data_IF_163352687363
#
_entry.id   IF_163352687363
#
_cell.length_a   1.000
_cell.length_b   1.000
_cell.length_c   1.000
_cell.angle_alpha   90.00
_cell.angle_beta   90.00
_cell.angle_gamma   90.00
#
_symmetry.space_group_name_H-M   'P 1'
#
loop_
_entity.id
_entity.type
_entity.pdbx_description
1 polymer ?
#
# COMPACT_ATOMS: atom_id res chain seq x y z
N UNK A 1 6.23 -38.43 1.27
CA UNK A 1 5.17 -36.96 -0.15
C UNK A 1 5.92 -36.15 -0.89
N UNK A 2 5.52 -36.76 -2.31
CA UNK A 2 6.15 -36.53 -3.55
C UNK A 2 6.26 -35.24 -3.59
N UNK A 3 7.37 -34.54 -4.33
CA UNK A 3 7.60 -33.72 -4.82
C UNK A 3 6.52 -32.83 -5.44
N UNK A 4 5.61 -33.38 -6.48
CA UNK A 4 4.60 -32.93 -6.93
C UNK A 4 3.53 -32.19 -5.77
N UNK A 5 3.61 -32.69 -4.18
CA UNK A 5 2.42 -31.73 -3.38
C UNK A 5 2.95 -30.88 -3.03
N UNK A 6 4.48 -30.59 -2.90
CA UNK A 6 5.37 -29.31 -2.27
C UNK A 6 4.91 -28.26 -3.59
N UNK A 7 5.60 -28.60 -4.70
CA UNK A 7 4.98 -27.76 -5.69
C UNK A 7 3.77 -27.58 -5.51
N UNK A 8 2.38 -28.12 -5.93
CA UNK A 8 1.24 -27.61 -5.47
C UNK A 8 0.99 -26.83 -4.38
N UNK A 9 1.87 -26.84 -3.46
CA UNK A 9 1.72 -25.61 -2.14
C UNK A 9 2.00 -24.56 -1.95
N UNK A 10 3.06 -24.08 -3.46
CA UNK A 10 3.41 -23.04 -3.65
C UNK A 10 2.82 -22.23 -4.76
N UNK A 11 2.33 -23.08 -5.61
CA UNK A 11 1.72 -22.48 -6.71
C UNK A 11 0.81 -21.47 -6.06
N UNK A 12 -0.24 -21.60 -5.08
CA UNK A 12 -0.90 -19.92 -4.95
C UNK A 12 -0.29 -18.78 -4.38
N UNK A 13 0.80 -18.88 -4.05
CA UNK A 13 2.16 -18.15 -3.43
C UNK A 13 2.28 -16.93 -4.98
N UNK A 14 2.52 -17.68 -5.99
CA UNK A 14 2.96 -17.51 -7.29
C UNK A 14 1.39 -16.63 -7.89
N UNK A 15 0.37 -17.63 -8.52
CA UNK A 15 -0.15 -17.00 -9.25
C UNK A 15 -1.11 -16.38 -9.10
N UNK A 16 -1.46 -16.09 -7.17
CA UNK A 16 -2.18 -14.90 -6.82
C UNK A 16 -2.01 -13.38 -7.14
N UNK A 17 -0.36 -13.34 -6.67
CA UNK A 17 -0.01 -11.85 -7.32
C UNK A 17 0.28 -11.72 -8.73
N UNK A 18 0.58 -12.92 -9.67
CA UNK A 18 0.91 -12.47 -11.29
C UNK A 18 -0.69 -12.53 -11.61
N UNK A 19 -1.81 -13.04 -11.32
CA UNK A 19 -3.14 -12.94 -11.46
C UNK A 19 -3.78 -11.43 -10.97
N UNK A 20 -3.15 -10.56 -10.33
CA UNK A 20 -3.41 -9.64 -9.80
C UNK A 20 -2.92 -8.19 -10.83
N UNK A 21 -1.61 -8.74 -11.23
CA UNK A 21 -0.62 -8.00 -12.02
C UNK A 21 -1.41 -7.96 -13.38
N UNK A 22 -1.55 -9.11 -13.65
CA UNK A 22 -2.13 -9.23 -15.18
C UNK A 22 -3.56 -8.88 -15.12
N UNK A 23 -4.27 -8.86 -14.39
CA UNK A 23 -5.35 -8.17 -14.52
C UNK A 23 -5.87 -6.66 -14.52
N UNK A 24 -4.76 -6.48 -13.52
CA UNK A 24 -4.75 -4.63 -13.44
C UNK A 24 -4.30 -4.31 -15.33
N UNK A 25 -3.36 -4.88 -16.17
CA UNK A 25 -3.09 -4.87 -17.25
C UNK A 25 -4.00 -4.82 -18.29
N UNK A 26 -4.85 -6.00 -18.09
CA UNK A 26 -6.10 -6.13 -19.38
C UNK A 26 -7.13 -5.00 -19.06
N UNK A 27 -7.76 -5.52 -17.66
CA UNK A 27 -8.69 -4.84 -17.45
C UNK A 27 -8.70 -3.40 -17.46
N UNK A 28 -7.65 -2.49 -16.91
CA UNK A 28 -7.62 -1.06 -16.47
C UNK A 28 -8.16 -0.38 -18.23
N UNK A 29 -7.01 -0.58 -19.44
CA UNK A 29 -7.37 0.02 -20.45
C UNK A 29 -8.94 -0.43 -21.26
N UNK A 30 -9.48 -1.54 -20.84
CA UNK A 30 -10.67 -1.93 -21.58
C UNK A 30 -11.97 -0.96 -20.47
N UNK A 31 -11.87 -0.91 -19.18
CA UNK A 31 -12.63 0.42 -18.42
C UNK A 31 -12.54 1.42 -18.60
N UNK A 32 -11.02 1.97 -18.84
CA UNK A 32 -10.82 3.23 -18.63
C UNK A 32 -10.04 3.98 -20.35
N UNK A 33 -10.56 3.56 -21.02
CA UNK A 33 -10.19 3.40 -22.69
C UNK A 33 -9.44 5.27 -22.83
N UNK A 34 -10.25 6.20 -22.41
CA UNK A 34 -10.28 7.80 -23.01
C UNK A 34 -9.29 8.19 -21.49
N UNK A 35 -8.17 9.18 -21.98
CA UNK A 35 -7.37 9.86 -20.88
C UNK A 35 -8.25 10.81 -19.93
N UNK A 36 -9.31 11.60 -20.38
CA UNK A 36 -10.68 11.52 -19.91
C UNK A 36 -11.05 11.27 -18.14
N UNK A 37 -11.52 9.82 -18.36
CA UNK A 37 -12.08 8.71 -17.59
C UNK A 37 -10.72 8.75 -16.84
N UNK A 38 -10.01 8.91 -17.29
CA UNK A 38 -8.65 8.04 -16.21
C UNK A 38 -8.21 9.30 -15.49
N UNK A 39 -8.18 10.72 -15.93
CA UNK A 39 -8.04 11.63 -15.01
C UNK A 39 -9.34 11.88 -13.69
N UNK A 40 -10.65 11.42 -14.32
CA UNK A 40 -11.65 11.95 -12.77
C UNK A 40 -11.38 10.78 -12.13
N UNK A 41 -11.14 9.49 -12.64
CA UNK A 41 -10.84 8.24 -11.34
C UNK A 41 -9.56 8.61 -10.47
N UNK A 42 -8.49 9.32 -11.42
CA UNK A 42 -7.31 9.49 -10.14
C UNK A 42 -7.84 10.67 -9.47
N UNK A 43 -8.53 11.76 -9.63
CA UNK A 43 -9.13 12.55 -9.33
C UNK A 43 -9.80 12.17 -7.51
N UNK A 44 -10.69 11.12 -8.34
CA UNK A 44 -11.31 9.93 -6.94
C UNK A 44 -10.91 9.38 -6.14
N UNK A 45 -9.61 9.10 -6.55
CA UNK A 45 -8.80 7.84 -5.72
C UNK A 45 -8.01 8.61 -4.56
N UNK A 46 -7.17 9.75 -5.40
CA UNK A 46 -5.88 10.74 -4.81
C UNK A 46 -7.16 11.81 -3.76
N UNK A 47 -8.20 11.88 -3.43
CA UNK A 47 -8.94 12.26 -3.10
C UNK A 47 -9.42 11.29 -1.53
N UNK A 48 -9.36 10.04 -1.52
CA UNK A 48 -9.43 9.18 -0.33
C UNK A 48 -8.41 8.62 0.50
N UNK A 49 -7.81 9.28 1.59
CA UNK A 49 -7.24 9.15 2.21
C UNK A 49 -7.23 7.53 2.94
N UNK A 50 -8.25 6.83 2.38
CA UNK A 50 -8.05 5.45 3.30
C UNK A 50 -7.52 4.89 2.30
N UNK A 51 -7.83 4.75 1.08
CA UNK A 51 -6.91 4.51 0.07
C UNK A 51 -5.34 4.46 -0.28
N UNK A 52 -5.02 5.87 -0.02
CA UNK A 52 -3.66 6.20 0.46
C UNK A 52 -2.81 5.53 1.67
N UNK A 53 -3.91 5.22 2.58
CA UNK A 53 -2.92 4.12 3.51
C UNK A 53 -2.73 2.57 3.41
N UNK A 54 -3.92 2.05 2.37
CA UNK A 54 -3.41 0.54 1.99
C UNK A 54 -2.21 0.87 0.75
N UNK A 55 -2.96 1.59 -0.15
CA UNK A 55 -1.89 1.43 -1.44
C UNK A 55 -0.71 2.29 -1.45
N UNK A 56 -0.45 3.53 -0.96
CA UNK A 56 0.42 4.36 -0.79
C UNK A 56 -0.44 5.53 -1.72
N UNK A 57 0.66 6.37 -2.06
CA UNK A 57 0.18 7.64 -2.97
C UNK A 57 0.11 6.90 -4.09
N UNK A 58 -0.99 7.18 -5.41
CA UNK A 58 -1.31 7.13 -6.53
C UNK A 58 -0.70 8.40 -7.59
N UNK A 59 0.45 7.51 -7.71
CA UNK A 59 1.76 9.20 -8.12
C UNK A 59 1.44 9.28 -10.35
N UNK A 60 0.79 8.04 -10.48
CA UNK A 60 0.58 8.17 -11.88
C UNK A 60 -0.10 7.26 -12.51
N UNK A 61 -1.78 7.52 -12.77
CA UNK A 61 -3.07 6.61 -12.80
C UNK A 61 -3.42 7.12 -14.51
N UNK A 62 -2.29 7.55 -15.30
CA UNK A 62 -3.15 8.06 -16.46
C UNK A 62 -2.11 6.87 -17.23
N UNK A 63 -1.60 6.51 -16.68
CA UNK A 63 -1.13 4.93 -17.41
C UNK A 63 -1.19 3.59 -16.74
N UNK A 64 -1.62 2.63 -17.73
CA UNK A 64 -1.98 1.47 -17.38
C UNK A 64 -0.95 0.75 -16.53
N UNK A 65 0.57 0.78 -16.39
CA UNK A 65 1.83 0.89 -16.04
C UNK A 65 1.81 0.92 -14.51
N UNK A 66 1.21 2.49 -14.31
CA UNK A 66 0.84 3.57 -13.48
C UNK A 66 -0.49 2.48 -12.32
N UNK A 67 -1.30 2.97 -12.97
CA UNK A 67 -2.22 1.64 -12.02
C UNK A 67 -1.70 0.58 -11.51
N UNK A 68 -1.27 0.04 -12.66
CA UNK A 68 -0.37 -1.65 -12.00
C UNK A 68 0.52 -1.55 -10.90
N UNK A 69 1.45 -0.57 -11.20
CA UNK A 69 1.92 -0.78 -9.73
C UNK A 69 1.40 -0.27 -8.74
N UNK A 70 0.40 0.77 -8.66
CA UNK A 70 0.00 1.38 -7.48
C UNK A 70 -1.05 0.55 -7.01
N UNK A 71 -2.15 -0.77 -7.48
CA UNK A 71 -3.00 -1.56 -7.30
C UNK A 71 -1.70 -2.51 -6.22
N UNK A 72 -1.10 -3.10 -7.46
CA UNK A 72 -0.63 -4.23 -7.09
C UNK A 72 0.41 -4.53 -6.19
N UNK A 73 0.97 -3.73 -6.29
CA UNK A 73 2.76 -3.58 -5.39
C UNK A 73 2.34 -3.99 -3.91
N UNK A 74 1.23 -3.24 -3.67
CA UNK A 74 1.14 -3.28 -2.08
C UNK A 74 0.27 -4.64 -1.81
N UNK A 75 -0.86 -4.82 -2.61
CA UNK A 75 -1.23 -6.74 -2.20
C UNK A 75 -0.92 -7.51 -2.84
N UNK A 76 0.36 -7.54 -3.66
CA UNK A 76 1.36 -8.53 -4.40
C UNK A 76 2.47 -8.79 -3.28
N UNK A 77 2.75 -7.64 -2.81
CA UNK A 77 3.51 -7.55 -1.43
C UNK A 77 3.26 -8.19 -0.17
N UNK A 78 1.75 -7.83 0.00
CA UNK A 78 1.45 -8.76 0.88
C UNK A 78 0.97 -10.48 1.02
N UNK A 79 0.98 -10.67 -0.30
CA UNK A 79 0.75 -12.25 -0.57
C UNK A 79 1.98 -12.65 -1.02
N UNK A 80 3.26 -11.96 -1.16
CA UNK A 80 4.52 -12.59 -0.87
C UNK A 80 5.29 -12.56 0.37
N UNK A 81 4.93 -11.72 1.24
CA UNK A 81 5.13 -11.39 2.37
C UNK A 81 4.76 -12.90 3.32
N UNK A 82 3.54 -13.01 3.32
CA UNK A 82 2.48 -14.13 4.25
C UNK A 82 3.18 -14.89 3.62
N UNK A 83 3.10 -15.58 2.31
CA UNK A 83 4.19 -16.76 1.60
C UNK A 83 5.29 -17.15 2.31
N UNK A 84 6.08 -16.03 2.13
CA UNK A 84 7.88 -16.56 2.65
C UNK A 84 7.73 -16.76 4.41
N UNK A 85 6.39 -16.08 5.22
CA UNK A 85 6.09 -16.58 6.21
C UNK A 85 5.88 -18.03 7.10
N UNK A 86 4.85 -18.09 5.70
CA UNK A 86 4.02 -19.78 5.99
C UNK A 86 5.09 -20.94 5.55
N UNK A 87 6.62 -20.64 4.57
CA UNK A 87 7.10 -21.34 3.52
C UNK A 87 8.04 -21.30 5.04
N UNK A 88 8.47 -20.76 5.65
CA UNK A 88 10.07 -20.61 6.32
C UNK A 88 9.44 -20.99 7.96
N UNK A 89 8.39 -20.49 8.59
CA UNK A 89 7.78 -21.28 9.49
C UNK A 89 7.52 -22.75 9.63
N UNK A 90 6.56 -23.42 8.41
CA UNK A 90 6.47 -24.87 8.07
C UNK A 90 7.81 -25.74 7.95
N UNK A 91 8.54 -25.09 6.92
CA UNK A 91 9.88 -25.48 7.06
C UNK A 91 10.81 -25.90 8.03
N UNK A 92 10.78 -25.00 9.20
CA UNK A 92 11.40 -25.19 10.48
C UNK A 92 10.82 -25.88 11.50
N UNK A 93 9.85 -24.81 11.57
CA UNK A 93 8.86 -25.22 13.23
C UNK A 93 8.11 -26.56 12.86
N UNK A 94 7.47 -26.31 11.66
CA UNK A 94 6.17 -27.62 11.56
C UNK A 94 7.23 -28.53 11.44
N UNK A 95 8.26 -28.29 10.86
CA UNK A 95 9.24 -30.12 10.77
C UNK A 95 9.32 -30.52 12.43
N UNK A 96 10.00 -29.00 12.73
CA UNK A 96 10.19 -29.58 14.60
C UNK A 96 8.88 -30.26 15.63
N UNK A 97 8.09 -29.50 15.27
CA UNK A 97 6.99 -30.04 15.91
C UNK A 97 6.13 -31.24 15.60
N UNK A 98 6.24 -31.76 14.38
CA UNK A 98 6.06 -33.35 13.89
C UNK A 98 6.75 -33.91 13.70
N UNK A 99 7.86 -34.25 14.31
CA UNK A 99 8.90 -35.31 14.96
C UNK A 99 9.62 -35.50 13.42
N UNK A 100 9.56 -34.97 12.35
CA UNK A 100 10.27 -35.26 11.16
C UNK A 100 11.53 -34.51 11.46
N UNK A 101 11.85 -33.37 12.39
CA UNK A 101 13.29 -33.09 12.39
C UNK A 101 13.97 -34.33 12.98
N UNK A 102 13.46 -34.93 13.68
CA UNK A 102 13.86 -36.58 14.73
C UNK A 102 14.69 -37.55 13.90
N UNK A 103 13.87 -37.65 12.15
CA UNK A 103 14.07 -38.74 11.87
C UNK A 103 15.16 -37.79 10.61
N UNK A 104 15.59 -36.84 10.62
CA UNK A 104 16.24 -36.29 10.09
C UNK A 104 17.61 -36.33 10.63
N UNK A 105 17.54 -36.05 11.81
CA UNK A 105 18.58 -35.49 12.78
C UNK A 105 19.21 -37.20 13.44
N UNK A 106 18.53 -38.15 13.18
CA UNK A 106 19.09 -38.98 12.85
C UNK A 106 20.35 -39.62 12.47
N UNK A 107 19.89 -38.82 10.90
CA UNK A 107 21.25 -38.61 9.47
C UNK A 107 21.92 -37.31 9.91
N UNK A 108 23.38 -37.19 9.21
CA UNK A 108 24.13 -36.38 9.45
C UNK A 108 23.32 -34.72 9.23
N UNK A 109 22.36 -34.03 9.05
CA UNK A 109 21.66 -32.97 9.18
C UNK A 109 21.84 -32.18 10.48
N UNK A 110 22.35 -31.87 11.06
CA UNK A 110 22.05 -30.11 12.11
C UNK A 110 21.16 -29.55 12.05
N UNK A 111 20.60 -29.26 13.29
CA UNK A 111 19.64 -27.87 13.02
C UNK A 111 19.37 -26.65 12.68
N UNK A 112 20.81 -25.83 12.14
CA UNK A 112 20.67 -24.96 11.42
C UNK A 112 21.16 -25.52 9.81
N UNK A 113 21.51 -26.71 9.79
CA UNK A 113 21.20 -26.95 7.93
C UNK A 113 19.52 -27.13 7.69
N UNK A 114 18.48 -27.10 8.58
CA UNK A 114 17.09 -27.22 8.21
C UNK A 114 16.33 -25.84 7.98
N UNK A 115 16.89 -24.89 8.89
CA UNK A 115 16.72 -23.55 9.02
C UNK A 115 17.16 -22.86 7.73
N UNK A 116 18.67 -23.05 7.21
CA UNK A 116 19.21 -22.40 5.65
C UNK A 116 18.43 -23.16 5.00
N UNK A 117 17.72 -24.32 5.01
CA UNK A 117 17.05 -25.07 3.93
C UNK A 117 15.36 -24.04 3.65
N UNK A 118 14.63 -23.76 4.55
CA UNK A 118 13.56 -23.49 4.84
C UNK A 118 13.87 -21.69 4.26
N UNK A 119 15.19 -20.92 4.88
CA UNK A 119 15.12 -19.59 4.38
C UNK A 119 15.60 -19.93 2.69
N UNK A 120 16.31 -20.46 2.24
CA UNK A 120 16.52 -20.74 0.55
C UNK A 120 15.17 -21.11 0.11
N UNK A 121 14.40 -22.26 0.35
CA UNK A 121 13.44 -22.12 0.24
C UNK A 121 12.54 -20.69 -0.28
N UNK A 122 11.92 -20.36 0.75
CA UNK A 122 11.16 -18.76 0.79
C UNK A 122 12.28 -18.18 -0.38
N UNK A 123 13.06 -17.85 -0.06
CA UNK A 123 14.10 -17.00 -1.12
C UNK A 123 13.86 -17.35 -2.42
N UNK A 124 13.77 -18.46 -2.92
CA UNK A 124 13.75 -18.94 -4.23
C UNK A 124 12.02 -18.87 -4.81
N UNK A 125 11.34 -19.26 -4.04
CA UNK A 125 9.61 -18.70 -4.06
C UNK A 125 9.34 -17.46 -4.15
N UNK A 126 10.07 -16.52 -3.44
CA UNK A 126 9.78 -15.32 -3.33
C UNK A 126 10.37 -14.63 -4.35
N UNK A 127 11.69 -15.06 -5.17
CA UNK A 127 12.12 -14.93 -6.21
C UNK A 127 11.59 -15.34 -7.97
N UNK A 128 10.87 -16.91 -7.64
CA UNK A 128 9.77 -17.39 -8.47
C UNK A 128 8.61 -16.26 -8.77
N UNK A 129 7.84 -15.89 -7.83
CA UNK A 129 7.05 -14.90 -7.58
C UNK A 129 7.44 -13.52 -8.43
N UNK A 130 8.28 -12.93 -8.36
CA UNK A 130 9.15 -11.62 -8.88
C UNK A 130 8.83 -12.13 -10.08
N UNK A 131 9.66 -13.10 -10.53
CA UNK A 131 9.86 -13.21 -11.95
C UNK A 131 8.77 -13.43 -12.60
N UNK A 132 7.87 -14.48 -12.29
CA UNK A 132 6.92 -15.06 -12.98
C UNK A 132 5.67 -14.00 -12.85
N UNK A 133 5.39 -13.04 -12.49
CA UNK A 133 4.81 -12.02 -12.34
C UNK A 133 4.61 -10.99 -13.02
N UNK A 134 6.28 -10.46 -12.94
CA UNK A 134 6.71 -9.80 -14.07
C UNK A 134 6.91 -9.72 -15.36
N UNK A 135 7.12 -11.01 -15.28
CA UNK A 135 7.36 -11.23 -17.13
C UNK A 135 6.11 -11.94 -17.37
N UNK A 136 5.16 -12.46 -16.67
CA UNK A 136 3.45 -12.79 -17.65
C UNK A 136 2.89 -11.35 -17.44
N UNK A 137 2.80 -10.75 -16.94
CA UNK A 137 2.23 -9.38 -16.79
C UNK A 137 2.80 -8.59 -18.01
N UNK A 138 4.52 -8.27 -18.58
CA UNK A 138 4.87 -7.83 -19.56
C UNK A 138 4.61 -8.52 -20.75
N UNK A 139 4.40 -9.76 -20.86
CA UNK A 139 4.04 -10.39 -21.63
C UNK A 139 2.20 -10.21 -22.35
N UNK A 140 1.32 -10.23 -21.08
CA UNK A 140 0.11 -9.67 -20.95
C UNK A 140 -0.08 -8.02 -21.92
N UNK A 141 1.11 -7.15 -21.85
CA UNK A 141 0.74 -5.78 -22.62
C UNK A 141 1.03 -4.84 -21.50
N UNK A 142 2.18 -5.52 -20.73
CA UNK A 142 2.80 -4.42 -19.32
C UNK A 142 4.04 -3.94 -20.16
N UNK A 143 4.34 -2.90 -19.82
CA UNK A 143 5.54 -2.26 -20.08
C UNK A 143 6.76 -3.67 -19.40
N UNK A 144 7.92 -3.63 -20.33
CA UNK A 144 8.50 -4.39 -19.41
C UNK A 144 9.42 -3.92 -18.46
N UNK A 145 10.00 -2.92 -18.75
CA UNK A 145 10.79 -2.47 -17.31
C UNK A 145 9.41 -2.14 -15.96
N UNK A 146 8.65 -1.27 -16.12
CA UNK A 146 7.50 -1.21 -14.81
C UNK A 146 7.44 -2.38 -14.49
N UNK A 147 7.14 -3.73 -15.16
CA UNK A 147 6.35 -4.95 -14.66
C UNK A 147 7.96 -5.73 -13.80
N UNK A 148 9.09 -5.71 -14.78
CA UNK A 148 10.01 -6.25 -14.17
C UNK A 148 10.58 -5.35 -12.41
N UNK A 149 10.14 -4.02 -12.64
CA UNK A 149 10.87 -3.57 -11.55
C UNK A 149 9.22 -3.83 -10.34
N UNK A 150 8.08 -3.94 -10.98
CA UNK A 150 7.05 -4.62 -10.01
C UNK A 150 7.35 -6.01 -9.21
N UNK A 151 7.77 -6.75 -9.91
CA UNK A 151 8.04 -8.31 -9.69
C UNK A 151 9.64 -8.25 -9.23
N UNK A 152 10.33 -7.27 -8.77
CA UNK A 152 11.49 -6.91 -7.63
C UNK A 152 11.14 -6.80 -6.36
N UNK A 153 9.98 -5.67 -6.01
CA UNK A 153 9.30 -5.43 -5.02
C UNK A 153 8.75 -6.58 -4.62
N UNK A 154 7.87 -7.36 -5.36
CA UNK A 154 7.21 -8.23 -4.98
C UNK A 154 8.55 -9.49 -4.15
N UNK A 155 9.58 -9.70 -5.15
CA UNK A 155 10.47 -10.68 -4.16
C UNK A 155 11.53 -9.88 -3.54
N UNK A 156 11.50 -8.77 -3.04
CA UNK A 156 12.01 -8.30 -1.67
C UNK A 156 11.34 -8.05 -0.76
N UNK A 157 10.22 -7.94 -1.16
CA UNK A 157 9.31 -7.66 0.39
C UNK A 157 9.22 -9.41 0.63
N UNK A 158 9.16 -10.72 -0.03
CA UNK A 158 9.23 -11.79 0.19
C UNK A 158 10.55 -12.26 1.05
N UNK A 159 11.79 -11.55 0.54
CA UNK A 159 12.69 -11.97 1.10
C UNK A 159 12.99 -11.48 2.57
N UNK A 160 12.85 -10.47 2.65
CA UNK A 160 12.30 -9.69 3.64
C UNK A 160 11.75 -9.80 4.86
N UNK A 161 10.75 -10.66 4.64
CA UNK A 161 9.55 -11.71 5.68
C UNK A 161 10.22 -12.94 5.73
N UNK A 162 10.82 -13.58 4.85
CA UNK A 162 11.59 -14.61 5.06
C UNK A 162 12.65 -14.40 6.57
N UNK A 163 13.16 -13.48 6.33
CA UNK A 163 13.96 -13.24 7.34
C UNK A 163 13.78 -12.71 8.55
N UNK A 164 12.66 -12.39 8.35
CA UNK A 164 11.72 -12.04 9.80
C UNK A 164 10.90 -13.00 10.63
N UNK A 165 10.49 -14.03 9.57
CA UNK A 165 10.27 -15.31 9.60
C UNK A 165 11.01 -16.47 10.42
N UNK A 166 12.63 -16.34 9.76
CA UNK A 166 13.37 -17.17 10.62
C UNK A 166 14.09 -16.70 11.96
N UNK A 167 14.32 -15.18 12.06
CA UNK A 167 14.40 -14.85 13.53
C UNK A 167 13.05 -15.64 14.10
N UNK A 168 11.90 -15.12 13.86
CA UNK A 168 10.79 -15.49 14.75
C UNK A 168 11.05 -17.23 14.98
N UNK A 169 11.17 -17.86 13.82
CA UNK A 169 11.53 -19.51 14.07
C UNK A 169 12.09 -19.67 15.13
N UNK A 170 13.24 -18.71 15.60
CA UNK A 170 14.34 -19.00 16.42
C UNK A 170 13.54 -18.99 17.62
N UNK A 171 12.73 -17.62 17.92
CA UNK A 171 12.45 -17.48 19.24
C UNK A 171 11.12 -18.14 19.94
N UNK A 172 10.19 -18.72 18.96
CA UNK A 172 8.73 -19.16 18.97
C UNK A 172 9.07 -20.55 19.48
N UNK A 173 8.22 -20.79 20.45
CA UNK A 173 8.25 -22.22 21.42
C UNK A 173 7.71 -23.29 20.39
N UNK A 174 6.59 -23.11 18.77
CA UNK A 174 6.10 -23.80 18.39
C UNK A 174 6.29 -22.95 16.88
N UNK A 175 5.46 -23.67 16.06
CA UNK A 175 5.36 -23.59 14.50
C UNK A 175 3.97 -21.96 14.86
N UNK A 176 2.84 -22.18 15.38
CA UNK A 176 2.07 -21.29 15.37
C UNK A 176 2.59 -20.00 16.51
N UNK A 177 3.06 -20.01 17.32
CA UNK A 177 3.61 -18.66 17.91
C UNK A 177 4.34 -18.13 17.06
N UNK A 178 5.29 -18.94 16.56
CA UNK A 178 6.22 -18.79 15.54
C UNK A 178 6.09 -17.59 14.33
N UNK A 179 4.89 -18.16 13.62
CA UNK A 179 4.03 -17.46 12.43
C UNK A 179 2.98 -16.01 13.35
N UNK A 180 2.97 -16.05 14.14
CA UNK A 180 1.44 -15.26 14.44
C UNK A 180 2.77 -14.38 15.14
N UNK A 181 4.18 -14.38 15.69
CA UNK A 181 4.81 -12.89 16.01
C UNK A 181 5.16 -12.08 14.17
N UNK A 182 5.40 -13.61 13.18
CA UNK A 182 6.35 -12.73 11.96
C UNK A 182 5.05 -11.97 11.48
N UNK A 183 3.77 -12.53 11.30
CA UNK A 183 2.74 -12.01 10.85
C UNK A 183 2.47 -10.61 11.62
N UNK A 184 2.52 -10.34 12.94
CA UNK A 184 1.83 -9.49 13.84
C UNK A 184 3.10 -8.34 13.45
N UNK A 185 4.70 -8.51 13.13
CA UNK A 185 5.49 -7.81 12.72
C UNK A 185 5.19 -6.90 11.24
N UNK A 186 4.94 -7.95 10.48
CA UNK A 186 4.20 -7.61 9.04
C UNK A 186 3.14 -6.50 8.90
N UNK A 187 2.42 -6.65 9.83
CA UNK A 187 1.14 -6.10 10.17
C UNK A 187 1.25 -4.67 10.50
N UNK A 188 2.15 -4.19 11.52
CA UNK A 188 2.69 -3.35 11.94
C UNK A 188 3.73 -2.28 11.07
N UNK A 189 4.48 -3.37 10.53
CA UNK A 189 4.70 -2.22 9.54
C UNK A 189 4.49 -1.98 8.23
N UNK A 190 3.50 -2.75 7.65
CA UNK A 190 1.95 -2.35 6.96
C UNK A 190 1.69 -1.22 7.40
N UNK A 191 1.20 -1.01 8.30
CA UNK A 191 0.42 -0.17 9.05
C UNK A 191 1.31 1.21 9.60
N UNK A 192 2.66 1.35 9.85
CA UNK A 192 3.54 2.28 10.29
C UNK A 192 3.61 2.89 8.23
N UNK A 193 4.02 2.09 8.03
CA UNK A 193 4.11 2.65 6.51
C UNK A 193 3.33 3.22 6.13
N UNK A 194 1.78 2.94 5.97
CA UNK A 194 0.84 3.59 5.73
C UNK A 194 0.57 5.28 6.14
N UNK A 195 0.48 5.30 7.84
CA UNK A 195 0.91 6.19 8.57
C UNK A 195 2.04 7.07 8.16
N UNK A 196 2.87 6.87 8.07
CA UNK A 196 4.45 7.46 7.49
C UNK A 196 3.95 8.35 5.72
N UNK A 197 3.70 7.73 5.13
CA UNK A 197 2.92 8.28 4.28
C UNK A 197 2.24 9.62 4.46
N UNK A 198 1.08 9.03 5.01
CA UNK A 198 -0.13 10.21 5.43
C UNK A 198 0.22 11.39 5.86
N UNK A 199 1.58 11.27 7.34
CA UNK A 199 2.53 11.78 7.61
C UNK A 199 2.58 13.30 6.35
N UNK A 200 3.77 12.35 5.49
CA UNK A 200 4.46 12.84 4.65
C UNK A 200 3.97 14.04 3.55
N UNK A 201 2.57 13.25 2.90
CA UNK A 201 1.57 14.06 2.24
C UNK A 201 1.10 15.49 3.32
N UNK A 202 0.71 15.04 4.18
CA UNK A 202 -0.20 15.95 4.98
C UNK A 202 0.69 17.18 5.37
N UNK A 203 1.73 17.04 5.62
CA UNK A 203 2.76 18.51 5.69
C UNK A 203 3.27 19.27 4.48
N UNK A 204 3.08 17.97 3.28
CA UNK A 204 3.12 18.86 1.78
C UNK A 204 2.02 19.65 1.70
N UNK A 205 0.57 19.18 1.96
CA UNK A 205 0.09 19.85 1.56
C UNK A 205 -0.22 20.80 2.50
N UNK A 206 -0.13 21.02 3.41
CA UNK A 206 0.10 22.30 4.57
C UNK A 206 1.06 23.35 4.02
N UNK A 207 1.92 22.88 3.39
CA UNK A 207 3.02 23.96 3.07
C UNK A 207 2.64 24.47 1.24
N UNK A 208 1.92 23.98 1.08
CA UNK A 208 1.03 24.34 -0.41
C UNK A 208 -0.12 25.36 -0.16
N UNK A 209 -0.38 25.38 0.70
CA UNK A 209 -1.67 26.24 1.61
C UNK A 209 -1.21 27.41 1.86
N UNK A 210 0.12 27.41 2.77
CA UNK A 210 0.69 28.72 3.26
C UNK A 210 1.35 29.29 1.79
N UNK A 211 1.33 28.85 1.41
CA UNK A 211 1.98 29.29 -0.21
C UNK A 211 1.41 29.77 -0.39
N UNK A 212 0.23 29.57 -1.14
CA UNK A 212 -0.89 30.50 -1.88
C UNK A 212 -1.79 31.55 -1.34
N UNK A 213 -1.28 31.70 0.16
CA UNK A 213 -2.06 32.63 0.97
C UNK A 213 -1.10 33.78 0.40
N UNK A 214 -1.70 34.66 -0.65
CA UNK A 214 -1.01 35.89 -0.89
C UNK A 214 -1.23 36.70 0.84
N UNK A 215 -0.10 37.39 1.40
CA UNK A 215 -0.05 38.03 2.13
C UNK A 215 -1.02 39.49 1.93
N UNK A 216 -2.63 39.62 1.64
CA UNK A 216 -3.54 40.51 2.05
C UNK A 216 -3.33 40.77 3.53
N UNK A 217 -2.22 41.78 3.80
CA UNK A 217 -2.40 42.26 4.67
C UNK A 217 -3.93 42.87 5.18
N UNK A 218 -4.64 42.23 6.08
CA UNK A 218 -6.27 42.52 6.33
C UNK A 218 -6.39 43.98 6.87
N UNK A 219 -6.45 45.02 5.75
CA UNK A 219 -6.42 46.54 6.31
C UNK A 219 -7.57 46.54 6.94
N UNK A 220 -6.97 46.84 8.29
CA UNK A 220 -7.78 47.54 9.72
C UNK A 220 -8.67 48.24 9.16
N UNK A 221 -10.13 48.36 8.95
CA UNK A 221 -11.32 49.12 8.75
C UNK A 221 -11.17 50.24 9.56
N UNK A 222 -11.13 51.34 9.35
CA UNK A 222 -11.02 52.37 10.14
C UNK A 222 -12.18 52.66 10.42
N UNK A 223 -12.80 52.61 12.19
CA UNK A 223 -14.11 52.23 12.94
C UNK A 223 -14.22 53.85 12.77
N UNK A 224 -15.42 54.51 12.51
CA UNK A 224 -16.10 55.98 12.30
C UNK A 224 -16.27 56.61 13.48
N UNK A 225 -15.58 57.55 14.14
CA UNK A 225 -15.50 58.20 15.50
C UNK A 225 -16.79 58.91 15.29
N UNK A 226 -18.08 58.64 15.97
CA UNK A 226 -19.27 59.21 15.69
C UNK A 226 -18.72 60.53 16.05
N UNK A 227 -18.80 61.98 15.53
CA UNK A 227 -19.36 63.54 16.13
C UNK A 227 -20.94 63.49 15.57
N UNK A 228 -21.72 63.45 16.78
CA UNK A 228 -22.73 64.35 16.79
C UNK A 228 -22.74 65.79 16.60
N UNK A 229 -23.06 65.97 15.68
CA UNK A 229 -23.25 67.81 15.91
C UNK A 229 -24.96 67.43 15.13
N UNK A 230 -25.56 67.92 15.90
CA UNK A 230 -27.41 67.66 15.88
C UNK A 230 -27.90 69.69 15.36
N UNK A 231 -27.88 69.83 14.31
CA UNK A 231 -28.78 70.98 13.89
C UNK A 231 -30.08 70.64 13.71
N UNK A 232 -30.88 70.90 14.70
CA UNK A 232 -32.53 70.93 14.18
C UNK A 232 -32.92 72.34 13.86
N UNK A 233 -33.46 72.30 12.43
CA UNK A 233 -34.39 72.91 11.52
C UNK A 233 -35.27 72.62 11.83
N UNK A 234 -36.36 73.46 12.37
CA UNK A 234 -37.60 72.98 12.51
C UNK A 234 -38.13 73.51 11.19
N UNK A 235 -39.12 72.80 10.61
CA UNK A 235 -40.19 73.14 9.87
C UNK A 235 -41.46 72.44 9.59
N UNK A 236 -42.25 72.88 9.72
CA UNK A 236 -43.97 72.78 10.13
C UNK A 236 -44.49 71.57 8.82
N UNK A 237 -45.70 71.05 8.99
CA UNK A 237 -46.45 70.28 8.55
C UNK A 237 -47.59 71.00 7.78
N UNK A 238 -47.93 70.97 5.97
CA UNK A 238 -48.98 71.18 5.69
C UNK A 238 -50.19 70.24 6.21
N UNK A 239 -51.20 70.78 6.08
CA UNK A 239 -52.84 70.42 6.64
C UNK A 239 -53.37 69.64 5.26
N UNK A 240 -54.00 68.54 5.47
CA UNK A 240 -54.86 67.81 4.48
C UNK A 240 -56.18 68.81 4.69
N UNK A 241 -56.90 69.13 3.80
CA UNK A 241 -58.73 69.44 3.73
C UNK A 241 -59.02 68.96 2.13
N UNK A 242 -60.31 68.44 2.49
CA UNK A 242 -61.33 67.59 1.64
C UNK A 242 -62.00 68.49 0.71
N UNK A 243 -62.42 67.88 -0.20
CA UNK A 243 -63.38 67.98 -1.15
C UNK A 243 -64.22 69.65 -1.84
N UNK A 244 -63.96 69.17 -2.78
CA UNK A 244 -65.13 69.59 -3.67
C UNK A 244 -65.07 69.14 -5.35
#
# INVERSE_FOLDING_TARGET
>A
PSLTHEARSFLPWILLPTALSVSSVIVYPLLFPDMQDRKAFAATIGGNPALGLIFGPAYDLSTTDGFNAWRSLALGGLIAAIGAIFIVTKASRGQEDSGQAELLASGVLGRQSRLLTALLLAMVCSLAIGVVSGVVTALCGGGWGPSMLLGAGFTVTGWMFAAVATVTAQIGSDARTASTIAVAVFGVLFVMRGFLFSMVVGSAMDQSVHHRLPHHRIRRIPTPRHTMTTTVTMSAPPRASHNA
#
